data_IF_543004018108
#
_entry.id   IF_543004018108
#
_cell.length_a   1.000
_cell.length_b   1.000
_cell.length_c   1.000
_cell.angle_alpha   90.00
_cell.angle_beta   90.00
_cell.angle_gamma   90.00
#
_symmetry.space_group_name_H-M   'P 1'
#
loop_
_entity.id
_entity.type
_entity.pdbx_description
1 polymer ?
#
# COMPACT_ATOMS: atom_id res chain seq x y z
N UNK A 1 59.56 9.84 -29.06
CA UNK A 1 58.00 9.62 -28.73
C UNK A 1 57.65 9.41 -30.33
N UNK A 2 57.72 7.84 -30.48
CA UNK A 2 57.66 8.05 -32.51
C UNK A 2 55.89 7.69 -32.63
N UNK A 3 55.14 8.29 -33.39
CA UNK A 3 53.82 8.15 -33.66
C UNK A 3 53.20 6.99 -34.62
N UNK A 4 52.79 5.83 -34.38
CA UNK A 4 52.58 5.39 -35.50
C UNK A 4 51.27 5.98 -36.54
N UNK A 5 51.71 6.18 -37.63
CA UNK A 5 51.13 6.51 -38.29
C UNK A 5 50.47 5.34 -39.22
N UNK A 6 49.08 5.25 -39.10
CA UNK A 6 48.13 3.65 -39.38
C UNK A 6 47.68 4.67 -41.40
N UNK A 7 48.38 3.42 -41.96
CA UNK A 7 48.14 3.83 -43.15
C UNK A 7 46.49 3.38 -43.70
N UNK A 8 45.58 4.09 -44.74
CA UNK A 8 44.75 3.67 -45.03
C UNK A 8 44.75 2.51 -45.94
N UNK A 9 44.07 1.58 -45.35
CA UNK A 9 43.93 0.28 -46.09
C UNK A 9 42.57 -0.10 -46.85
N UNK A 10 42.91 0.76 -48.20
CA UNK A 10 41.59 0.27 -48.78
C UNK A 10 41.57 -1.01 -49.48
N UNK A 11 39.97 -1.48 -48.98
CA UNK A 11 39.69 -2.50 -49.58
C UNK A 11 38.86 -2.48 -50.76
N UNK A 12 39.55 -2.95 -51.86
CA UNK A 12 38.68 -3.08 -53.12
C UNK A 12 37.83 -4.51 -53.13
N UNK A 13 36.40 -3.95 -53.22
CA UNK A 13 35.34 -5.06 -53.29
C UNK A 13 35.44 -5.35 -54.58
N UNK A 14 35.83 -6.33 -55.21
CA UNK A 14 35.44 -6.81 -55.97
C UNK A 14 33.97 -7.44 -56.29
N UNK A 15 33.10 -6.81 -57.45
CA UNK A 15 31.80 -7.22 -58.11
C UNK A 15 32.05 -9.22 -57.57
N UNK A 16 31.04 -9.42 -56.55
CA UNK A 16 31.09 -11.18 -56.52
C UNK A 16 29.70 -11.31 -57.46
N UNK A 17 30.09 -12.73 -57.97
CA UNK A 17 28.83 -13.22 -58.88
C UNK A 17 27.33 -12.85 -58.23
N UNK A 18 26.44 -12.70 -58.11
CA UNK A 18 25.18 -13.18 -57.31
C UNK A 18 25.16 -14.41 -57.03
N UNK A 19 25.29 -14.44 -55.59
CA UNK A 19 24.66 -15.58 -55.02
C UNK A 19 23.23 -15.40 -55.33
N UNK A 20 22.50 -16.26 -55.03
CA UNK A 20 21.00 -16.55 -54.77
C UNK A 20 20.62 -16.15 -53.34
N UNK A 21 20.20 -14.79 -53.13
CA UNK A 21 20.38 -13.99 -52.14
C UNK A 21 18.56 -14.18 -51.92
N UNK A 22 18.92 -14.90 -50.70
CA UNK A 22 17.75 -15.89 -50.06
C UNK A 22 17.59 -14.59 -48.88
N UNK A 23 17.03 -13.92 -48.91
CA UNK A 23 15.70 -13.30 -48.22
C UNK A 23 16.06 -12.19 -46.79
N UNK A 24 17.21 -11.36 -46.90
CA UNK A 24 17.93 -10.87 -46.37
C UNK A 24 17.23 -9.41 -46.59
N UNK A 25 16.25 -9.14 -45.59
CA UNK A 25 15.25 -7.83 -45.76
C UNK A 25 16.00 -6.84 -44.46
N UNK A 26 16.50 -5.31 -45.32
CA UNK A 26 17.13 -4.75 -44.46
C UNK A 26 16.75 -3.81 -43.33
N UNK A 27 16.82 -3.56 -42.15
CA UNK A 27 16.24 -3.39 -41.12
C UNK A 27 16.11 -1.73 -40.64
N UNK A 28 15.77 -0.81 -41.02
CA UNK A 28 16.10 0.47 -40.83
C UNK A 28 16.67 0.43 -39.44
N UNK A 29 18.02 0.93 -38.95
CA UNK A 29 18.95 1.24 -38.08
C UNK A 29 19.33 2.54 -37.76
N UNK A 30 19.28 3.35 -36.29
CA UNK A 30 19.67 4.71 -36.52
C UNK A 30 18.61 5.86 -36.48
N UNK A 31 18.77 6.91 -37.23
CA UNK A 31 17.44 8.29 -37.27
C UNK A 31 16.72 7.52 -38.26
N UNK A 32 16.71 6.51 -38.78
CA UNK A 32 15.91 5.75 -39.90
C UNK A 32 14.85 4.96 -38.85
N UNK A 33 14.99 4.67 -37.58
CA UNK A 33 14.11 3.91 -36.73
C UNK A 33 13.13 5.06 -36.19
N UNK A 34 12.16 5.10 -37.12
CA UNK A 34 11.08 6.38 -36.27
C UNK A 34 10.50 5.96 -34.91
N UNK A 35 10.76 6.41 -34.23
CA UNK A 35 10.18 6.62 -32.74
C UNK A 35 8.99 6.56 -33.06
N UNK A 36 8.14 5.09 -32.72
CA UNK A 36 6.74 4.95 -32.39
C UNK A 36 6.48 5.91 -30.89
N UNK A 37 5.93 7.37 -31.70
CA UNK A 37 4.88 7.65 -30.67
C UNK A 37 3.78 6.70 -29.95
N UNK A 38 3.91 7.05 -28.41
CA UNK A 38 2.96 5.73 -27.58
C UNK A 38 1.63 5.93 -27.89
N UNK A 39 1.12 4.66 -27.95
CA UNK A 39 -0.20 4.61 -28.59
C UNK A 39 -1.02 5.28 -27.35
N UNK A 40 -1.47 6.54 -27.67
CA UNK A 40 -2.47 7.26 -26.73
C UNK A 40 -3.80 6.38 -26.44
N UNK A 41 -3.86 5.95 -25.35
CA UNK A 41 -4.98 5.49 -24.96
C UNK A 41 -6.18 6.24 -24.59
N UNK A 42 -7.06 6.28 -25.75
CA UNK A 42 -7.80 6.94 -25.88
C UNK A 42 -9.31 5.93 -24.96
N UNK A 43 -9.43 6.09 -23.48
CA UNK A 43 -10.25 6.16 -22.55
C UNK A 43 -11.49 6.12 -23.28
N UNK A 44 -12.49 5.31 -23.50
CA UNK A 44 -13.42 5.59 -24.01
C UNK A 44 -14.67 6.08 -23.08
N UNK A 45 -15.70 7.71 -23.33
CA UNK A 45 -16.59 8.30 -22.18
C UNK A 45 -17.03 7.11 -21.05
N UNK A 46 -17.61 5.76 -21.49
CA UNK A 46 -17.40 4.66 -20.19
C UNK A 46 -16.58 4.12 -19.61
N UNK A 47 -15.20 4.17 -20.06
CA UNK A 47 -14.14 3.87 -19.09
C UNK A 47 -13.85 5.01 -17.92
N UNK A 48 -13.82 6.31 -18.64
CA UNK A 48 -13.53 7.45 -17.78
C UNK A 48 -14.66 7.68 -16.39
N UNK A 49 -15.72 7.09 -16.66
CA UNK A 49 -17.11 7.30 -15.98
C UNK A 49 -16.74 6.01 -14.97
N UNK A 50 -16.44 5.33 -15.44
CA UNK A 50 -16.15 3.62 -14.58
C UNK A 50 -15.03 4.00 -13.46
N UNK A 51 -13.73 4.41 -14.07
CA UNK A 51 -12.63 4.65 -13.05
C UNK A 51 -13.20 5.96 -12.32
N UNK A 52 -13.95 6.84 -12.47
CA UNK A 52 -14.34 8.28 -11.38
C UNK A 52 -15.29 7.34 -10.66
N UNK A 53 -16.22 6.87 -10.85
CA UNK A 53 -17.07 6.06 -9.73
C UNK A 53 -16.31 5.06 -8.74
N UNK A 54 -15.36 4.50 -9.37
CA UNK A 54 -14.77 3.44 -8.32
C UNK A 54 -14.14 4.16 -7.65
N UNK A 55 -12.61 5.34 -8.46
CA UNK A 55 -12.56 6.07 -6.95
C UNK A 55 -13.11 7.17 -6.11
N UNK A 56 -13.85 7.53 -6.44
CA UNK A 56 -15.23 8.03 -5.40
C UNK A 56 -15.74 7.15 -4.44
N UNK A 57 -16.08 5.93 -5.26
CA UNK A 57 -16.80 5.01 -3.96
C UNK A 57 -15.99 5.05 -3.17
N UNK A 58 -14.34 4.36 -3.37
CA UNK A 58 -13.41 4.36 -2.84
C UNK A 58 -12.94 5.03 -1.57
N UNK A 59 -12.74 6.38 -2.34
CA UNK A 59 -12.49 7.48 -1.29
C UNK A 59 -14.04 7.80 -0.05
N UNK A 60 -15.00 7.55 -0.44
CA UNK A 60 -15.76 7.95 0.02
C UNK A 60 -15.82 6.99 1.16
N UNK A 61 -16.14 5.19 1.14
CA UNK A 61 -15.28 4.42 2.16
C UNK A 61 -14.18 4.13 3.38
N UNK A 62 -13.50 4.85 2.61
CA UNK A 62 -11.77 5.75 3.39
C UNK A 62 -12.27 6.44 3.75
N UNK A 63 -13.10 7.36 3.81
CA UNK A 63 -13.66 8.90 4.22
C UNK A 63 -14.43 8.49 5.78
N UNK A 64 -15.52 7.78 5.18
CA UNK A 64 -16.05 7.15 6.18
C UNK A 64 -15.62 6.65 7.07
N UNK A 65 -14.77 5.77 7.24
CA UNK A 65 -14.03 4.97 8.17
C UNK A 65 -12.83 6.14 9.11
N UNK A 66 -12.48 7.23 8.23
CA UNK A 66 -11.59 8.02 9.30
C UNK A 66 -13.07 8.90 9.98
N UNK A 67 -14.08 9.31 9.46
CA UNK A 67 -15.26 10.27 10.36
C UNK A 67 -15.59 9.55 11.25
N UNK A 68 -15.69 7.86 11.09
CA UNK A 68 -16.74 6.92 12.62
C UNK A 68 -15.64 6.00 13.19
N UNK A 69 -14.28 5.91 12.54
CA UNK A 69 -13.36 5.82 13.34
C UNK A 69 -12.49 6.53 14.13
N UNK A 70 -13.24 6.75 15.30
CA UNK A 70 -12.07 7.27 16.90
C UNK A 70 -10.83 7.27 16.52
N UNK A 71 -9.85 7.85 17.29
CA UNK A 71 -8.39 7.67 17.20
C UNK A 71 -8.06 6.21 17.32
N UNK A 72 -6.98 5.63 17.06
CA UNK A 72 -6.47 4.35 17.41
C UNK A 72 -6.25 4.46 18.93
N UNK A 73 -6.91 4.69 19.80
CA UNK A 73 -6.73 4.77 21.28
C UNK A 73 -5.88 3.69 21.52
N UNK A 74 -4.40 3.94 21.86
CA UNK A 74 -3.56 3.05 22.75
C UNK A 74 -4.17 2.20 23.70
N UNK A 75 -4.44 0.77 23.70
CA UNK A 75 -4.51 0.37 25.15
C UNK A 75 -3.58 0.32 25.91
N UNK A 76 -4.42 0.94 27.20
CA UNK A 76 -3.05 0.71 28.48
C UNK A 76 -3.57 -0.48 28.79
N UNK A 77 -2.39 -1.14 29.38
CA UNK A 77 -2.37 -2.63 30.12
C UNK A 77 -2.13 -2.08 31.51
N UNK A 78 -3.65 -2.89 32.16
CA UNK A 78 -3.10 -2.54 33.80
C UNK A 78 -3.28 -4.46 34.24
N UNK A 79 -2.98 -4.39 35.76
CA UNK A 79 -3.08 -5.69 36.08
C UNK A 79 -3.80 -5.15 37.58
N UNK A 80 -4.58 -6.46 37.86
CA UNK A 80 -5.57 -6.06 38.67
C UNK A 80 -4.79 -6.57 40.03
N UNK A 81 -4.72 -5.59 41.23
CA UNK A 81 -4.02 -5.60 42.58
C UNK A 81 -4.90 -7.17 43.42
N UNK A 82 -4.45 -7.22 44.23
CA UNK A 82 -5.34 -8.08 45.00
C UNK A 82 -6.45 -7.48 46.18
N UNK A 83 -7.89 -7.73 45.82
CA UNK A 83 -8.87 -6.88 46.33
C UNK A 83 -9.35 -6.01 45.63
N UNK A 84 -8.74 -5.76 44.72
CA UNK A 84 -9.35 -4.78 43.24
C UNK A 84 -10.33 -5.16 42.88
N UNK A 85 -11.74 -4.71 42.87
CA UNK A 85 -13.17 -5.19 41.87
C UNK A 85 -12.93 -4.29 40.46
N UNK A 86 -13.60 -4.96 39.11
CA UNK A 86 -13.74 -4.62 38.01
C UNK A 86 -14.21 -3.18 38.02
N UNK A 87 -15.30 -2.83 38.65
CA UNK A 87 -16.00 -1.18 39.19
C UNK A 87 -15.10 -0.44 39.45
N UNK A 88 -14.26 -0.58 40.73
CA UNK A 88 -13.17 0.38 41.18
C UNK A 88 -12.00 0.85 39.92
N UNK A 89 -11.81 -0.42 39.21
CA UNK A 89 -10.37 0.32 38.25
C UNK A 89 -11.40 0.66 36.96
N UNK A 90 -12.93 0.58 36.79
CA UNK A 90 -13.18 1.02 35.64
C UNK A 90 -13.44 2.80 36.16
N UNK A 91 -13.62 3.14 37.18
CA UNK A 91 -14.01 4.17 37.80
C UNK A 91 -12.83 4.76 38.06
N UNK A 92 -11.86 4.13 38.30
CA UNK A 92 -10.33 5.11 38.32
C UNK A 92 -9.73 5.21 36.80
N UNK A 93 -9.84 4.65 36.07
CA UNK A 93 -9.24 4.69 34.89
C UNK A 93 -10.27 5.50 33.50
N UNK A 94 -11.60 4.93 34.03
CA UNK A 94 -12.32 5.88 32.67
C UNK A 94 -13.41 6.73 33.52
N UNK A 95 -12.69 7.55 33.75
CA UNK A 95 -13.51 8.95 35.15
C UNK A 95 -15.01 9.24 34.47
N UNK A 96 -14.49 9.72 32.84
CA UNK A 96 -15.06 10.40 31.50
C UNK A 96 -16.28 8.89 31.23
N UNK A 97 -16.43 8.43 31.61
CA UNK A 97 -17.59 7.20 31.41
C UNK A 97 -17.95 6.54 32.52
N UNK A 98 -19.74 6.26 32.33
CA UNK A 98 -20.34 5.52 33.71
C UNK A 98 -19.92 4.74 33.83
N UNK A 99 -19.65 4.06 35.09
CA UNK A 99 -19.28 2.86 35.53
C UNK A 99 -19.49 1.61 34.79
N UNK A 100 -20.91 1.25 34.75
CA UNK A 100 -21.70 0.39 33.93
C UNK A 100 -21.08 0.35 32.61
N UNK A 101 -21.19 1.04 31.98
CA UNK A 101 -20.30 1.47 30.44
C UNK A 101 -18.82 0.91 30.16
N UNK A 102 -18.42 1.39 31.37
CA UNK A 102 -16.58 1.65 31.47
C UNK A 102 -16.84 -0.14 31.26
N UNK A 103 -17.04 -0.83 32.20
CA UNK A 103 -17.22 -2.02 33.07
C UNK A 103 -17.30 -2.97 31.36
N UNK A 104 -18.32 -2.75 30.90
CA UNK A 104 -19.09 -3.22 29.15
C UNK A 104 -17.43 -3.20 28.33
N UNK A 105 -17.23 -2.18 28.23
CA UNK A 105 -15.72 -1.58 27.79
C UNK A 105 -15.10 -2.81 27.73
N UNK A 106 -14.45 -2.62 28.56
CA UNK A 106 -13.45 -3.74 29.39
C UNK A 106 -13.63 -5.17 29.41
N UNK A 107 -14.98 -5.53 29.29
CA UNK A 107 -15.20 -6.80 29.04
C UNK A 107 -14.57 -6.93 27.92
N UNK A 108 -15.82 -6.45 26.93
CA UNK A 108 -15.53 -6.48 25.48
C UNK A 108 -13.95 -6.51 24.82
N UNK A 109 -13.41 -5.61 25.23
CA UNK A 109 -11.64 -5.24 24.83
C UNK A 109 -10.91 -6.35 25.21
N UNK A 110 -11.04 -7.26 26.38
CA UNK A 110 -10.63 -8.51 27.21
C UNK A 110 -11.40 -9.54 26.81
N UNK A 111 -12.30 -9.82 26.18
CA UNK A 111 -13.35 -11.17 25.85
C UNK A 111 -13.65 -12.09 27.20
N UNK A 112 -13.92 -10.55 27.88
CA UNK A 112 -14.15 -11.58 29.37
C UNK A 112 -15.73 -12.30 29.38
N UNK A 113 -15.94 -12.96 29.96
CA UNK A 113 -17.37 -14.01 30.05
C UNK A 113 -17.98 -13.43 30.98
N UNK A 114 -17.63 -12.90 32.14
CA UNK A 114 -18.44 -12.27 33.74
C UNK A 114 -18.10 -10.66 33.72
N UNK A 115 -18.30 -10.22 34.70
CA UNK A 115 -17.83 -9.52 35.41
C UNK A 115 -16.92 -9.58 36.73
N UNK A 116 -16.80 -10.92 36.86
CA UNK A 116 -15.72 -11.40 38.01
C UNK A 116 -14.18 -11.14 36.88
N UNK A 117 -13.69 -10.41 37.63
CA UNK A 117 -11.91 -10.58 37.78
C UNK A 117 -11.52 -11.04 38.88
N UNK A 118 -9.81 -11.67 38.53
CA UNK A 118 -8.64 -12.73 39.27
C UNK A 118 -7.80 -11.24 40.06
N UNK A 119 -7.20 -11.30 40.83
CA UNK A 119 -6.35 -10.78 41.18
C UNK A 119 -4.79 -11.31 40.37
N UNK A 120 -3.87 -10.53 40.09
CA UNK A 120 -3.23 -10.80 38.82
C UNK A 120 -3.45 -10.79 37.57
N UNK A 121 -4.51 -9.92 37.27
CA UNK A 121 -4.81 -10.35 35.71
C UNK A 121 -4.92 -9.46 35.27
N UNK A 122 -4.30 -9.61 33.75
CA UNK A 122 -3.38 -8.49 33.10
C UNK A 122 -4.88 -7.86 32.50
N UNK A 123 -5.11 -6.95 32.30
CA UNK A 123 -6.50 -6.03 31.75
C UNK A 123 -6.27 -5.44 30.66
N UNK A 124 -6.22 -5.00 29.63
CA UNK A 124 -6.30 -4.13 28.28
C UNK A 124 -7.83 -3.49 28.77
N UNK A 125 -7.31 -1.80 29.04
CA UNK A 125 -8.28 -1.17 29.38
C UNK A 125 -8.05 -0.30 27.77
N UNK A 126 -9.25 -0.36 27.06
CA UNK A 126 -9.55 0.98 25.84
C UNK A 126 -10.16 2.02 26.35
N UNK A 127 -8.47 3.20 25.65
CA UNK A 127 -8.85 4.16 25.78
C UNK A 127 -10.24 4.85 25.63
N UNK A 128 -10.37 6.24 26.54
CA UNK A 128 -11.83 6.85 26.98
C UNK A 128 -12.45 7.08 25.57
#
# INVERSE_FOLDING_TARGET
MTALTAAPVRIDVRPGRPARSRHLVSVPTGDAVTDRAPASLRLTRRGRLAITTTTVLVASIAGATMAFGGPAATPQTVTVEPGQTLGQIAATELSDVPTREAVTRIQLANDLPSSHVHAGQTLTIPAP
#
